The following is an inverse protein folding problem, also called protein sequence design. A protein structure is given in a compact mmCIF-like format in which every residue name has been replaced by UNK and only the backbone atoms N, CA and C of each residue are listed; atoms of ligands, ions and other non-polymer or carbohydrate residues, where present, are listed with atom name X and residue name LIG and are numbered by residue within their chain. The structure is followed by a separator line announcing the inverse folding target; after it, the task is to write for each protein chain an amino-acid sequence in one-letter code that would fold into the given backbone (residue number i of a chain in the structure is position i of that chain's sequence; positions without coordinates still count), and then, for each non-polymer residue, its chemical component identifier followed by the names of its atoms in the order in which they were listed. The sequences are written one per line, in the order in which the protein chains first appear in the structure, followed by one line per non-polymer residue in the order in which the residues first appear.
data_IF_169316130178
#
_entry.id   IF_169316130178
#
_cell.length_a   1.000
_cell.length_b   1.000
_cell.length_c   1.000
_cell.angle_alpha   90.00
_cell.angle_beta   90.00
_cell.angle_gamma   90.00
#
_symmetry.space_group_name_H-M   'P 1'
#
loop_
_entity.id
_entity.type
_entity.pdbx_description
1 polymer ?
#
# COMPACT_ATOMS: atom_id res chain seq x y z
N UNK A 1 -3.05 17.83 16.33
CA UNK A 1 -2.95 17.39 15.07
C UNK A 1 -4.29 17.43 14.12
N UNK A 2 -4.58 17.94 13.16
CA UNK A 2 -5.05 18.06 12.90
C UNK A 2 -5.81 16.62 12.21
N UNK A 3 -7.14 15.90 12.48
CA UNK A 3 -7.79 14.99 12.04
C UNK A 3 -7.53 14.88 10.59
N UNK A 4 -6.82 13.97 9.67
CA UNK A 4 -7.26 13.71 8.71
C UNK A 4 -8.50 12.92 8.16
N UNK A 5 -9.06 13.54 6.96
CA UNK A 5 -10.32 13.36 6.39
C UNK A 5 -10.77 11.96 6.28
N UNK A 6 -12.17 11.14 6.71
CA UNK A 6 -11.89 9.86 6.16
C UNK A 6 -12.74 9.97 4.65
N UNK A 7 -11.88 9.39 3.84
CA UNK A 7 -11.94 9.81 2.14
C UNK A 7 -13.17 8.60 2.06
N UNK A 8 -13.31 7.11 2.60
CA UNK A 8 -14.43 6.38 2.05
C UNK A 8 -15.64 6.37 2.88
N UNK A 9 -16.68 5.42 1.92
CA UNK A 9 -18.02 5.71 2.30
C UNK A 9 -18.05 3.68 2.26
N UNK A 10 -18.62 3.86 3.84
CA UNK A 10 -19.52 2.23 3.63
C UNK A 10 -18.36 1.14 3.35
N UNK A 11 -16.99 1.33 3.59
CA UNK A 11 -16.05 0.21 3.35
C UNK A 11 -15.68 0.40 2.25
N UNK A 12 -16.20 1.61 1.20
CA UNK A 12 -15.72 1.78 0.02
C UNK A 12 -14.80 3.04 -0.41
N UNK A 13 -13.93 2.97 -1.91
CA UNK A 13 -13.72 3.88 -2.43
C UNK A 13 -14.43 4.52 -3.51
N UNK A 14 -15.57 5.21 -3.59
CA UNK A 14 -16.23 5.66 -4.78
C UNK A 14 -15.30 6.36 -5.71
N UNK A 15 -14.51 7.38 -5.44
CA UNK A 15 -13.64 7.64 -6.27
C UNK A 15 -12.34 6.93 -6.99
N UNK A 16 -12.43 5.46 -6.34
CA UNK A 16 -11.48 4.63 -7.48
C UNK A 16 -12.38 3.74 -6.98
N UNK A 17 -12.28 3.37 -8.99
CA UNK A 17 -13.25 2.45 -9.73
C UNK A 17 -12.89 1.00 -9.47
N UNK A 18 -11.93 0.62 -9.33
CA UNK A 18 -11.25 -0.60 -9.73
C UNK A 18 -11.00 -0.90 -7.68
N UNK A 19 -11.17 0.00 -7.05
CA UNK A 19 -11.09 -0.30 -5.40
C UNK A 19 -11.82 -1.49 -4.81
N UNK A 20 -11.15 -2.14 -4.03
CA UNK A 20 -11.74 -3.29 -3.96
C UNK A 20 -12.86 -3.01 -2.66
N UNK A 21 -13.66 -3.95 -2.71
CA UNK A 21 -15.20 -3.92 -1.55
C UNK A 21 -14.56 -4.31 -0.26
N UNK A 22 -14.14 -4.07 1.18
CA UNK A 22 -13.74 -4.64 2.01
C UNK A 22 -14.88 -4.78 2.63
N UNK A 23 -16.53 -4.62 2.16
CA UNK A 23 -18.11 -4.78 3.44
C UNK A 23 -17.44 -6.29 3.23
N UNK A 24 -18.13 -6.60 4.91
CA UNK A 24 -17.93 -8.22 5.29
C UNK A 24 -16.38 -8.71 5.12
N UNK A 25 -15.44 -8.28 4.01
CA UNK A 25 -13.77 -8.87 4.51
C UNK A 25 -13.81 -8.96 6.17
N UNK A 26 -13.10 -9.18 6.10
CA UNK A 26 -11.60 -9.86 7.37
C UNK A 26 -10.67 -8.28 7.48
N UNK A 27 -10.93 -7.46 6.86
CA UNK A 27 -9.71 -5.94 6.88
C UNK A 27 -11.12 -5.13 6.91
N UNK A 28 -10.74 -4.35 7.92
CA UNK A 28 -11.62 -2.77 7.92
C UNK A 28 -10.55 -1.69 7.59
N UNK A 29 -10.99 -0.94 6.53
CA UNK A 29 -10.70 0.29 6.08
C UNK A 29 -10.16 1.51 7.39
N UNK A 30 -8.81 1.71 6.82
CA UNK A 30 -8.30 2.56 7.55
C UNK A 30 -8.08 4.14 7.40
N UNK A 31 -7.83 4.88 8.04
CA UNK A 31 -7.78 6.53 7.54
C UNK A 31 -6.54 6.45 6.96
N UNK A 32 -6.33 7.56 6.64
CA UNK A 32 -4.98 7.86 6.28
C UNK A 32 -3.72 8.64 7.60
N UNK A 33 -2.79 8.25 7.26
CA UNK A 33 -2.11 8.49 8.12
C UNK A 33 -0.73 9.40 8.04
N UNK A 34 -0.31 10.01 8.87
CA UNK A 34 1.00 10.94 8.49
C UNK A 34 2.31 10.19 8.85
N UNK A 35 3.00 9.69 7.96
CA UNK A 35 4.82 8.71 8.66
C UNK A 35 5.78 9.71 9.30
N UNK A 36 6.76 9.49 9.44
CA UNK A 36 8.00 10.01 10.36
C UNK A 36 8.54 11.05 9.75
N UNK A 37 8.19 11.03 8.40
CA UNK A 37 8.84 12.14 7.40
C UNK A 37 7.86 12.93 6.83
N UNK A 38 6.44 12.96 7.52
CA UNK A 38 5.46 14.04 7.63
C UNK A 38 4.83 13.85 6.13
N UNK A 39 5.07 12.92 5.43
CA UNK A 39 4.45 12.62 4.33
C UNK A 39 2.92 11.68 4.59
N UNK A 40 1.30 12.19 4.50
CA UNK A 40 0.26 11.68 4.11
C UNK A 40 -0.07 10.80 3.41
N UNK A 41 -0.21 9.43 4.15
CA UNK A 41 -0.08 7.92 2.99
C UNK A 41 -1.99 7.43 3.21
N UNK A 42 -2.70 7.30 2.13
CA UNK A 42 -3.61 6.37 1.87
C UNK A 42 -4.64 7.72 1.99
N UNK A 43 -4.06 9.07 1.69
CA UNK A 43 -4.90 10.07 1.09
C UNK A 43 -5.60 10.36 -0.31
N UNK A 44 -4.98 8.94 -1.38
CA UNK A 44 -5.21 9.20 -2.87
C UNK A 44 -4.59 10.47 -3.17
N UNK A 45 -4.15 11.17 -2.87
CA UNK A 45 -2.77 12.12 -3.27
C UNK A 45 -1.19 11.41 -3.67
N UNK A 46 -0.78 11.90 -4.48
CA UNK A 46 0.36 11.26 -5.37
C UNK A 46 1.67 12.09 -4.78
N UNK A 47 1.15 13.66 -4.68
CA UNK A 47 2.32 14.44 -4.59
C UNK A 47 2.04 14.91 -3.01
N UNK A 48 3.30 15.48 -2.60
CA UNK A 48 3.75 15.64 -1.03
C UNK A 48 4.69 16.47 -0.90
N UNK A 49 4.93 17.87 -0.19
CA UNK A 49 5.80 18.83 -0.20
C UNK A 49 7.12 18.37 0.55
N UNK A 50 6.78 17.57 1.08
CA UNK A 50 7.79 16.71 2.15
C UNK A 50 7.46 15.43 2.05
N UNK A 51 7.47 15.01 0.98
CA UNK A 51 8.12 13.45 -0.12
C UNK A 51 9.42 13.58 -0.78
N UNK A 52 10.07 12.85 -0.18
CA UNK A 52 11.37 12.28 -0.91
C UNK A 52 11.70 12.77 -2.65
N UNK A 53 10.20 12.34 -3.15
CA UNK A 53 10.40 12.11 -5.10
C UNK A 53 9.99 13.82 -4.95
N UNK A 54 9.76 14.74 -4.51
CA UNK A 54 9.72 16.07 -4.73
C UNK A 54 10.36 16.99 -4.50
N UNK A 55 11.69 16.02 -3.60
CA UNK A 55 12.88 17.01 -3.64
C UNK A 55 13.95 15.62 -3.85
N UNK A 56 13.84 15.35 -4.75
CA UNK A 56 14.71 14.41 -5.24
C UNK A 56 16.21 14.76 -5.28
N UNK A 57 17.44 14.01 -4.76
CA UNK A 57 18.71 14.51 -5.45
C UNK A 57 19.41 13.42 -5.38
N UNK A 58 20.67 13.46 -5.64
CA UNK A 58 21.89 12.06 -5.72
C UNK A 58 21.99 12.00 -4.14
N UNK A 59 22.00 12.85 -3.40
CA UNK A 59 21.86 12.48 -1.61
C UNK A 59 21.19 11.94 -1.10
N UNK A 60 19.65 11.74 -1.84
CA UNK A 60 18.74 11.33 -1.24
C UNK A 60 19.13 9.90 -1.39
N UNK A 61 19.23 9.02 -0.27
CA UNK A 61 19.06 7.30 -0.17
C UNK A 61 17.72 6.80 -0.56
N UNK A 62 17.60 6.04 -1.64
CA UNK A 62 16.49 5.53 -2.20
C UNK A 62 15.78 4.39 -0.92
N UNK A 63 16.11 4.08 -0.12
CA UNK A 63 15.72 3.33 0.72
C UNK A 63 15.24 4.38 1.95
N UNK A 64 15.09 5.44 2.19
CA UNK A 64 14.25 5.80 3.16
C UNK A 64 12.61 5.65 2.81
N UNK A 65 12.37 5.13 1.00
CA UNK A 65 11.00 5.15 0.97
C UNK A 65 10.50 3.59 1.06
N UNK A 66 11.70 3.13 1.56
CA UNK A 66 11.37 1.32 2.12
C UNK A 66 10.70 1.23 3.63
N UNK A 67 9.79 0.13 3.57
CA UNK A 67 9.31 0.10 5.24
C UNK A 67 7.62 0.15 5.07
N UNK A 68 6.91 -0.30 6.36
CA UNK A 68 5.78 -0.54 6.68
C UNK A 68 4.74 1.37 6.30
N UNK A 69 5.56 2.15 6.72
CA UNK A 69 5.17 3.48 7.02
C UNK A 69 5.18 4.16 5.51
N UNK A 70 5.58 3.34 4.45
CA UNK A 70 4.91 4.21 3.31
C UNK A 70 4.04 3.18 2.51
N UNK A 71 3.42 2.31 3.31
CA UNK A 71 2.36 1.31 2.88
C UNK A 71 0.89 1.93 3.38
N UNK A 72 -0.20 1.82 2.74
CA UNK A 72 -1.41 2.21 3.44
C UNK A 72 -1.99 0.86 3.53
N UNK A 73 -2.38 0.55 4.56
CA UNK A 73 -3.04 -1.27 4.56
C UNK A 73 -4.29 -1.58 3.92
N UNK A 74 -4.84 -0.28 3.65
CA UNK A 74 -6.68 -0.77 3.00
C UNK A 74 -6.43 0.23 1.61
N UNK A 75 -5.28 1.16 1.31
CA UNK A 75 -5.63 2.41 0.39
C UNK A 75 -4.52 2.56 0.07
N UNK A 76 -3.57 1.95 -1.43
CA UNK A 76 -2.51 1.64 -2.04
C UNK A 76 -2.64 1.24 -3.33
N UNK A 77 -2.19 2.28 -4.31
CA UNK A 77 -2.61 1.24 -5.23
C UNK A 77 -2.46 0.40 -5.59
N UNK A 78 -1.69 -0.97 -5.33
CA UNK A 78 -1.84 -2.28 -5.47
C UNK A 78 -2.70 -3.00 -5.47
N UNK A 79 -3.72 -2.70 -4.54
CA UNK A 79 -4.75 -3.33 -4.02
C UNK A 79 -6.16 -2.85 -5.38
N UNK A 80 -5.88 -1.96 -6.27
CA UNK A 80 -7.10 -1.94 -7.69
C UNK A 80 -6.29 -2.54 -8.55
N UNK A 81 -5.71 -3.99 -8.68
CA UNK A 81 -4.95 -4.94 -9.28
C UNK A 81 -6.41 -5.56 -9.36
N UNK A 82 -7.05 -6.50 -10.33
CA UNK A 82 -8.39 -7.53 -10.34
C UNK A 82 -7.45 -8.54 -9.26
N UNK A 83 -6.78 -9.08 -9.30
CA UNK A 83 -5.59 -10.22 -8.63
C UNK A 83 -6.03 -10.21 -7.26
N UNK A 84 -5.58 -8.41 -6.72
CA UNK A 84 -5.95 -8.14 -5.57
C UNK A 84 -7.17 -7.77 -4.98
N UNK A 85 -8.31 -7.31 -5.57
CA UNK A 85 -9.13 -7.20 -5.44
C UNK A 85 -9.94 -8.19 -5.13
N UNK A 86 -9.62 -9.39 -6.45
CA UNK A 86 -10.26 -10.97 -6.02
C UNK A 86 -10.11 -11.36 -5.09
N UNK A 87 -8.67 -11.60 -3.97
CA UNK A 87 -8.11 -12.41 -3.50
C UNK A 87 -8.63 -11.52 -1.79
N UNK A 88 -8.86 -9.81 -1.85
CA UNK A 88 -9.50 -9.41 -0.83
C UNK A 88 -10.88 -9.88 -0.61
N UNK A 89 -11.84 -9.62 -1.86
CA UNK A 89 -13.44 -9.61 -2.12
C UNK A 89 -13.77 -11.09 -1.81
N UNK A 90 -12.93 -11.95 -2.43
CA UNK A 90 -13.41 -13.53 -2.01
C UNK A 90 -12.87 -14.30 -0.49
N UNK A 91 -12.20 -13.32 0.12
CA UNK A 91 -11.45 -13.64 1.32
C UNK A 91 -10.45 -14.84 1.40
N UNK A 92 -9.91 -14.63 0.34
CA UNK A 92 -8.57 -15.91 0.04
C UNK A 92 -7.59 -15.50 0.13
N UNK A 93 -6.75 -15.81 1.17
CA UNK A 93 -5.37 -15.80 1.52
C UNK A 93 -4.81 -15.71 0.31
N UNK A 94 -3.68 -14.80 -0.24
CA UNK A 94 -2.94 -15.44 -1.73
C UNK A 94 -1.96 -16.08 -1.45
N UNK A 95 -1.96 -17.01 -2.41
CA UNK A 95 -1.09 -18.23 -2.89
C UNK A 95 0.47 -17.98 -2.41
N UNK A 96 0.94 -17.50 -1.46
CA UNK A 96 2.44 -16.98 -1.10
C UNK A 96 3.56 -18.24 -1.98
N UNK A 97 3.91 -18.56 -2.53
CA UNK A 97 4.77 -19.22 -3.89
C UNK A 97 6.10 -18.31 -2.72
N UNK A 98 7.04 -19.11 -2.50
CA UNK A 98 8.53 -18.50 -2.63
C UNK A 98 8.60 -17.98 -4.00
N UNK A 99 8.81 -16.82 -3.87
CA UNK A 99 9.42 -15.66 -5.27
C UNK A 99 10.75 -16.38 -5.97
N UNK A 100 9.76 -17.22 -6.66
CA UNK A 100 10.92 -18.19 -6.99
C UNK A 100 11.65 -17.58 -8.80
N UNK A 101 12.68 -17.51 -8.33
CA UNK A 101 13.57 -17.20 -9.96
C UNK A 101 13.24 -18.17 -10.83
N UNK A 102 12.34 -18.13 -12.24
CA UNK A 102 12.74 -19.06 -12.70
C UNK A 102 13.97 -20.13 -12.97
N UNK A 103 15.05 -19.77 -13.36
CA UNK A 103 15.91 -19.75 -13.21
C UNK A 103 17.05 -19.94 -11.92
N UNK A 104 16.78 -19.36 -11.07
CA UNK A 104 17.93 -19.05 -10.05
C UNK A 104 17.30 -19.89 -8.89
N UNK A 105 18.19 -20.22 -7.98
CA UNK A 105 17.96 -21.28 -6.55
C UNK A 105 18.29 -19.98 -6.07
N UNK A 106 17.53 -19.30 -4.81
CA UNK A 106 17.20 -18.03 -3.91
C UNK A 106 17.04 -18.33 -2.62
N UNK A 107 17.42 -19.76 -2.52
CA UNK A 107 17.56 -20.45 -0.80
C UNK A 107 18.82 -19.62 -0.18
N UNK A 108 18.91 -19.18 0.79
CA UNK A 108 19.95 -18.66 1.54
C UNK A 108 20.02 -20.68 2.63
N UNK A 109 21.19 -20.82 2.59
CA UNK A 109 21.47 -21.24 3.58
C UNK A 109 22.23 -23.00 2.92
N UNK A 110 23.02 -22.68 2.05
CA UNK A 110 23.50 -23.87 1.14
C UNK A 110 25.90 -23.77 1.34
N UNK A 111 25.61 -23.57 2.72
CA UNK A 111 27.14 -23.20 2.85
C UNK A 111 27.77 -24.58 3.98
#
# INVERSE_FOLDING_TARGET
MKKLKKITVDETMPHQIDSPDFKDTNMKMKRPFVNDFGVVIGDSQYSSANSPLEQWSDEIDPAIMSGEEWVHPTNDIGWNTRENRELIESKKKPNAFPFMHPTKDVNHGKD
#
